data_IF_195465102753
#
_entry.id   IF_195465102753
#
_cell.length_a   1.000
_cell.length_b   1.000
_cell.length_c   1.000
_cell.angle_alpha   90.00
_cell.angle_beta   90.00
_cell.angle_gamma   90.00
#
_symmetry.space_group_name_H-M   'P 1'
#
loop_
_entity.id
_entity.type
_entity.pdbx_description
1 polymer ?
2 branched ?
3 non-polymer ?
4 non-polymer ?
5 water ?
#
# COMPACT_ATOMS: atom_id res chain seq x y z
N UNK A 1 2.62 0.10 -16.38
CA UNK A 1 1.54 -0.45 -15.48
C UNK A 1 2.06 -1.73 -14.89
N UNK A 2 1.37 -2.21 -13.86
CA UNK A 2 1.65 -3.52 -13.30
C UNK A 2 0.35 -4.34 -13.20
N UNK A 3 0.46 -5.65 -13.26
CA UNK A 3 -0.71 -6.50 -13.29
C UNK A 3 -0.53 -7.63 -12.30
N UNK A 4 -1.62 -8.03 -11.63
CA UNK A 4 -1.59 -9.27 -10.79
C UNK A 4 -2.89 -10.01 -10.95
N UNK A 5 -2.79 -11.30 -11.15
CA UNK A 5 -3.92 -12.17 -11.36
C UNK A 5 -4.07 -13.15 -10.20
N UNK A 6 -5.29 -13.20 -9.68
CA UNK A 6 -5.56 -14.12 -8.60
C UNK A 6 -5.69 -15.57 -9.10
N UNK A 7 -6.13 -15.74 -10.35
CA UNK A 7 -6.28 -17.03 -10.89
C UNK A 7 -4.88 -17.67 -11.10
N UNK A 8 -4.63 -18.79 -10.41
CA UNK A 8 -3.35 -19.46 -10.56
C UNK A 8 -2.29 -18.79 -9.69
N UNK A 9 -2.67 -17.80 -8.86
CA UNK A 9 -1.67 -17.09 -8.06
C UNK A 9 -1.15 -17.99 -6.98
N UNK A 10 0.10 -17.72 -6.61
CA UNK A 10 0.76 -18.47 -5.62
C UNK A 10 1.78 -17.54 -4.97
N UNK A 11 2.49 -18.00 -3.93
CA UNK A 11 3.46 -17.06 -3.29
C UNK A 11 4.51 -16.42 -4.21
N UNK A 12 4.95 -17.22 -5.18
CA UNK A 12 5.83 -16.76 -6.23
C UNK A 12 5.20 -15.63 -7.13
N UNK A 13 4.07 -15.86 -7.83
CA UNK A 13 3.56 -14.83 -8.76
C UNK A 13 3.18 -13.57 -7.96
N UNK A 14 2.76 -13.78 -6.70
CA UNK A 14 2.50 -12.63 -5.87
C UNK A 14 3.81 -11.91 -5.62
N UNK A 15 4.89 -12.64 -5.29
CA UNK A 15 6.20 -11.96 -5.05
C UNK A 15 6.62 -11.14 -6.29
N UNK A 16 6.42 -11.71 -7.48
CA UNK A 16 6.73 -11.04 -8.74
C UNK A 16 5.87 -9.81 -8.92
N UNK A 17 4.60 -9.84 -8.52
CA UNK A 17 3.79 -8.62 -8.63
C UNK A 17 4.32 -7.52 -7.69
N UNK A 18 4.69 -7.87 -6.48
CA UNK A 18 5.11 -6.83 -5.54
C UNK A 18 6.46 -6.29 -5.94
N UNK A 19 7.33 -7.18 -6.45
CA UNK A 19 8.57 -6.78 -7.07
C UNK A 19 8.30 -5.73 -8.17
N UNK A 20 7.46 -6.09 -9.13
CA UNK A 20 7.01 -5.21 -10.20
C UNK A 20 6.41 -3.90 -9.69
N UNK A 21 5.57 -3.99 -8.65
CA UNK A 21 5.01 -2.78 -8.05
C UNK A 21 6.18 -1.88 -7.52
N UNK A 22 7.10 -2.46 -6.74
CA UNK A 22 8.24 -1.66 -6.28
C UNK A 22 9.03 -1.03 -7.45
N UNK A 23 9.20 -1.78 -8.52
CA UNK A 23 10.15 -1.40 -9.54
C UNK A 23 9.49 -0.38 -10.41
N UNK A 24 8.18 -0.17 -10.20
CA UNK A 24 7.41 0.75 -11.06
C UNK A 24 7.44 2.16 -10.47
N UNK A 25 7.86 2.25 -9.21
CA UNK A 25 7.95 3.52 -8.50
C UNK A 25 9.29 4.19 -8.82
N UNK A 26 9.26 5.39 -9.42
CA UNK A 26 10.56 5.97 -9.82
C UNK A 26 11.29 6.58 -8.61
N UNK A 27 12.62 6.52 -8.72
CA UNK A 27 13.53 7.09 -7.73
C UNK A 27 14.79 7.51 -8.50
N UNK A 28 15.45 8.58 -8.03
CA UNK A 28 16.75 8.96 -8.62
C UNK A 28 17.85 8.55 -7.60
N UNK A 29 17.44 8.38 -6.34
CA UNK A 29 18.38 8.16 -5.21
C UNK A 29 17.99 6.93 -4.33
N UNK A 30 19.00 6.36 -3.68
CA UNK A 30 18.83 5.27 -2.71
C UNK A 30 19.47 5.83 -1.46
N UNK A 31 18.74 5.72 -0.36
CA UNK A 31 19.23 6.18 0.88
C UNK A 31 19.36 4.95 1.77
N UNK A 32 20.61 4.67 2.17
CA UNK A 32 21.05 3.40 2.72
C UNK A 32 20.61 2.23 1.87
N UNK A 33 20.75 2.33 0.55
CA UNK A 33 20.42 1.21 -0.35
C UNK A 33 18.90 0.85 -0.40
N UNK A 34 18.07 1.84 -0.05
CA UNK A 34 16.62 1.73 -0.23
C UNK A 34 16.17 2.80 -1.19
N UNK A 35 15.45 2.43 -2.23
CA UNK A 35 14.88 3.43 -3.15
C UNK A 35 14.16 4.57 -2.43
N UNK A 36 14.58 5.81 -2.69
CA UNK A 36 13.96 7.01 -2.13
C UNK A 36 12.93 7.54 -3.10
N UNK A 37 11.68 7.58 -2.64
CA UNK A 37 10.57 8.05 -3.46
C UNK A 37 10.78 9.54 -3.75
N UNK A 38 10.43 9.93 -4.98
CA UNK A 38 10.49 11.32 -5.46
C UNK A 38 9.64 12.27 -4.65
N UNK A 39 10.09 13.52 -4.47
CA UNK A 39 9.24 14.52 -3.79
C UNK A 39 7.89 14.77 -4.54
N UNK A 40 7.95 14.85 -5.87
CA UNK A 40 6.73 15.08 -6.64
C UNK A 40 6.93 14.62 -8.05
N UNK A 41 5.82 14.45 -8.75
CA UNK A 41 5.80 14.07 -10.16
C UNK A 41 4.54 14.80 -10.63
N UNK A 42 4.68 15.64 -11.66
CA UNK A 42 3.56 16.48 -12.13
C UNK A 42 2.80 15.75 -13.22
N UNK A 43 1.48 15.98 -13.23
CA UNK A 43 0.60 15.48 -14.25
C UNK A 43 0.40 13.99 -14.12
N UNK A 44 0.21 13.34 -15.27
CA UNK A 44 -0.36 12.02 -15.28
C UNK A 44 0.68 10.94 -14.93
N UNK A 45 1.98 11.30 -14.98
CA UNK A 45 3.08 10.39 -14.66
C UNK A 45 3.20 10.08 -13.18
N UNK A 46 2.50 10.85 -12.36
CA UNK A 46 2.42 10.65 -10.95
C UNK A 46 1.68 9.34 -10.53
N UNK A 47 0.98 8.72 -11.45
CA UNK A 47 0.03 7.70 -11.06
C UNK A 47 0.35 6.43 -11.75
N UNK A 48 0.65 5.41 -10.93
CA UNK A 48 0.82 4.05 -11.41
C UNK A 48 -0.57 3.42 -11.49
N UNK A 49 -0.81 2.75 -12.60
CA UNK A 49 -1.97 1.85 -12.79
C UNK A 49 -1.64 0.37 -12.47
N UNK A 50 -2.36 -0.20 -11.51
CA UNK A 50 -2.27 -1.63 -11.20
C UNK A 50 -3.52 -2.29 -11.72
N UNK A 51 -3.34 -3.24 -12.61
CA UNK A 51 -4.42 -4.03 -13.12
C UNK A 51 -4.52 -5.27 -12.26
N UNK A 52 -5.64 -5.37 -11.50
CA UNK A 52 -5.88 -6.51 -10.65
C UNK A 52 -6.99 -7.41 -11.14
N UNK A 53 -6.74 -8.72 -11.13
CA UNK A 53 -7.77 -9.58 -11.72
C UNK A 53 -8.18 -10.57 -10.69
N UNK A 54 -9.50 -10.66 -10.48
CA UNK A 54 -9.95 -11.63 -9.48
C UNK A 54 -9.81 -12.99 -10.08
N UNK A 55 -10.13 -13.98 -9.28
CA UNK A 55 -10.05 -15.35 -9.77
C UNK A 55 -10.86 -15.61 -11.03
N UNK A 56 -12.03 -14.98 -11.13
CA UNK A 56 -12.85 -15.10 -12.34
C UNK A 56 -12.30 -14.37 -13.57
N UNK A 57 -11.27 -13.57 -13.35
CA UNK A 57 -10.78 -12.79 -14.47
C UNK A 57 -11.46 -11.42 -14.54
N UNK A 58 -12.34 -11.08 -13.59
CA UNK A 58 -12.86 -9.70 -13.58
C UNK A 58 -11.77 -8.81 -13.05
N UNK A 59 -11.75 -7.55 -13.43
CA UNK A 59 -10.64 -6.72 -13.17
C UNK A 59 -11.02 -5.30 -12.73
N UNK A 60 -10.14 -4.74 -11.93
CA UNK A 60 -10.16 -3.32 -11.61
C UNK A 60 -8.73 -2.75 -11.91
N UNK A 61 -8.66 -1.45 -12.16
CA UNK A 61 -7.43 -0.78 -12.32
C UNK A 61 -7.36 0.18 -11.12
N UNK A 62 -6.26 0.10 -10.36
CA UNK A 62 -6.10 0.94 -9.18
C UNK A 62 -5.06 1.99 -9.51
N UNK A 63 -5.30 3.21 -9.08
CA UNK A 63 -4.34 4.27 -9.39
C UNK A 63 -3.60 4.55 -8.12
N UNK A 64 -2.26 4.48 -8.23
CA UNK A 64 -1.39 4.66 -7.10
C UNK A 64 -0.48 5.90 -7.33
N UNK A 65 -0.44 6.82 -6.37
CA UNK A 65 0.47 7.95 -6.45
C UNK A 65 1.90 7.38 -6.24
N UNK A 66 2.73 7.43 -7.30
CA UNK A 66 4.11 6.87 -7.26
C UNK A 66 5.02 7.52 -6.20
N UNK A 67 4.63 8.69 -5.67
CA UNK A 67 5.53 9.34 -4.70
C UNK A 67 5.32 8.85 -3.30
N UNK A 68 4.15 8.24 -3.02
CA UNK A 68 3.86 7.75 -1.63
C UNK A 68 3.18 6.38 -1.53
N UNK A 69 2.97 5.74 -2.66
CA UNK A 69 2.33 4.46 -2.78
C UNK A 69 0.88 4.53 -2.24
N UNK A 70 0.29 5.71 -2.38
CA UNK A 70 -1.05 5.93 -1.88
C UNK A 70 -2.05 5.67 -2.96
N UNK A 71 -2.95 4.75 -2.66
CA UNK A 71 -4.02 4.41 -3.60
C UNK A 71 -5.01 5.59 -3.62
N UNK A 72 -5.28 6.13 -4.81
CA UNK A 72 -6.09 7.33 -4.95
C UNK A 72 -7.57 6.95 -5.33
N UNK A 73 -7.73 5.92 -6.16
CA UNK A 73 -9.02 5.37 -6.55
C UNK A 73 -8.78 4.25 -7.52
N UNK A 74 -9.83 3.81 -8.19
CA UNK A 74 -9.76 2.63 -9.06
C UNK A 74 -10.85 2.76 -10.06
N UNK A 75 -10.79 1.94 -11.09
CA UNK A 75 -11.77 1.90 -12.15
C UNK A 75 -12.27 0.47 -12.17
N UNK A 76 -13.59 0.36 -12.21
CA UNK A 76 -14.19 -0.91 -12.28
C UNK A 76 -15.18 -0.76 -13.40
N UNK A 77 -14.91 -1.45 -14.51
CA UNK A 77 -15.74 -1.43 -15.67
C UNK A 77 -15.79 0.04 -16.09
N UNK A 78 -16.96 0.68 -16.12
CA UNK A 78 -17.01 1.99 -16.74
C UNK A 78 -17.22 3.02 -15.62
N UNK A 79 -17.07 2.61 -14.36
CA UNK A 79 -17.16 3.57 -13.26
C UNK A 79 -15.83 3.72 -12.57
N UNK A 80 -15.48 4.99 -12.30
CA UNK A 80 -14.33 5.29 -11.52
C UNK A 80 -14.72 5.63 -10.12
N UNK A 81 -13.82 5.37 -9.22
CA UNK A 81 -14.14 5.60 -7.79
C UNK A 81 -12.90 6.27 -7.25
N UNK A 82 -13.06 7.32 -6.45
CA UNK A 82 -11.91 8.03 -5.90
C UNK A 82 -12.21 8.32 -4.49
N UNK A 83 -11.18 8.27 -3.64
CA UNK A 83 -11.38 8.70 -2.21
C UNK A 83 -11.81 10.11 -2.07
N UNK A 84 -12.46 10.42 -0.95
CA UNK A 84 -12.95 11.80 -0.78
C UNK A 84 -11.84 12.63 -0.10
N UNK A 85 -10.84 12.99 -0.89
CA UNK A 85 -9.68 13.77 -0.42
C UNK A 85 -9.00 14.51 -1.58
N UNK A 86 -8.33 15.65 -1.27
CA UNK A 86 -7.89 16.54 -2.41
C UNK A 86 -6.92 15.82 -3.37
N UNK A 87 -5.96 15.12 -2.79
CA UNK A 87 -5.05 14.31 -3.59
C UNK A 87 -5.78 13.37 -4.56
N UNK A 88 -6.88 12.75 -4.10
CA UNK A 88 -7.60 11.82 -5.00
C UNK A 88 -8.39 12.58 -5.99
N UNK A 89 -8.99 13.69 -5.52
CA UNK A 89 -9.69 14.60 -6.45
C UNK A 89 -8.72 15.11 -7.51
N UNK A 90 -7.50 15.49 -7.11
CA UNK A 90 -6.46 15.86 -8.08
C UNK A 90 -6.17 14.70 -9.00
N UNK A 91 -6.02 13.47 -8.42
CA UNK A 91 -5.80 12.30 -9.31
C UNK A 91 -6.87 12.05 -10.37
N UNK A 92 -8.12 12.35 -10.04
CA UNK A 92 -9.22 12.14 -10.99
C UNK A 92 -9.20 13.09 -12.18
N UNK A 93 -8.29 14.07 -12.16
CA UNK A 93 -8.04 14.86 -13.36
C UNK A 93 -7.21 14.12 -14.38
N UNK A 94 -6.48 13.11 -13.91
CA UNK A 94 -5.53 12.39 -14.76
C UNK A 94 -5.88 10.96 -15.09
N UNK A 95 -6.50 10.23 -14.17
CA UNK A 95 -6.69 8.81 -14.50
C UNK A 95 -8.16 8.44 -14.69
N UNK A 96 -8.44 7.51 -15.59
CA UNK A 96 -9.82 6.95 -15.68
C UNK A 96 -10.83 8.01 -16.19
N UNK A 97 -10.34 8.97 -16.96
CA UNK A 97 -11.23 10.00 -17.54
C UNK A 97 -12.18 9.39 -18.59
N UNK A 98 -11.81 8.26 -19.15
CA UNK A 98 -12.67 7.56 -20.06
C UNK A 98 -13.91 6.93 -19.35
N UNK A 99 -13.93 6.86 -18.01
CA UNK A 99 -15.07 6.24 -17.27
C UNK A 99 -16.37 6.96 -17.57
N UNK A 100 -17.44 6.18 -17.74
CA UNK A 100 -18.77 6.77 -17.93
C UNK A 100 -19.21 7.67 -16.78
N UNK A 101 -18.92 7.31 -15.56
CA UNK A 101 -19.27 8.17 -14.42
C UNK A 101 -18.20 8.01 -13.37
N UNK A 102 -18.25 8.87 -12.37
CA UNK A 102 -17.23 8.94 -11.40
C UNK A 102 -17.94 9.10 -10.07
N UNK A 103 -17.60 8.22 -9.13
CA UNK A 103 -18.19 8.25 -7.83
C UNK A 103 -17.07 8.57 -6.91
N UNK A 104 -17.30 9.53 -6.03
CA UNK A 104 -16.37 9.84 -4.96
C UNK A 104 -16.83 9.06 -3.76
N UNK A 105 -15.99 8.18 -3.25
CA UNK A 105 -16.32 7.42 -2.08
C UNK A 105 -16.60 8.32 -0.90
N UNK A 106 -17.47 7.89 0.00
CA UNK A 106 -17.82 8.70 1.17
C UNK A 106 -16.76 8.43 2.25
N UNK A 107 -15.49 8.61 1.92
CA UNK A 107 -14.42 8.63 2.95
C UNK A 107 -13.15 8.93 2.18
N UNK A 108 -12.19 9.48 2.93
CA UNK A 108 -10.80 9.52 2.53
C UNK A 108 -10.17 8.15 2.62
N UNK A 109 -8.92 8.14 2.28
CA UNK A 109 -8.19 6.94 2.05
C UNK A 109 -7.41 6.58 3.25
N UNK A 110 -7.42 7.38 4.32
CA UNK A 110 -6.66 7.00 5.47
C UNK A 110 -7.27 5.87 6.34
N UNK A 111 -6.40 5.15 7.04
CA UNK A 111 -6.80 3.99 7.74
C UNK A 111 -7.93 4.26 8.72
N UNK A 112 -7.86 5.39 9.42
CA UNK A 112 -8.88 5.73 10.41
C UNK A 112 -10.27 5.91 9.75
N UNK A 113 -10.36 6.73 8.70
CA UNK A 113 -11.63 6.88 8.00
C UNK A 113 -12.13 5.57 7.38
N UNK A 114 -11.23 4.78 6.76
CA UNK A 114 -11.63 3.45 6.19
C UNK A 114 -12.22 2.49 7.24
N UNK A 115 -11.59 2.44 8.43
CA UNK A 115 -11.98 1.58 9.55
C UNK A 115 -13.33 1.98 10.13
N UNK A 116 -13.55 3.28 10.34
CA UNK A 116 -14.87 3.81 10.77
C UNK A 116 -15.92 3.41 9.76
N UNK A 117 -15.61 3.59 8.47
CA UNK A 117 -16.51 3.26 7.40
C UNK A 117 -16.76 1.78 7.38
N UNK A 118 -15.71 0.97 7.54
CA UNK A 118 -15.88 -0.49 7.50
C UNK A 118 -16.57 -1.04 8.76
N UNK A 119 -16.52 -0.33 9.88
CA UNK A 119 -17.10 -0.80 11.14
C UNK A 119 -16.14 -1.74 11.92
N UNK A 120 -14.92 -1.96 11.41
CA UNK A 120 -13.95 -2.85 12.04
C UNK A 120 -12.55 -2.19 11.93
N UNK A 121 -11.69 -2.37 12.97
CA UNK A 121 -10.30 -2.00 12.81
C UNK A 121 -9.62 -3.00 11.88
N UNK A 122 -8.57 -2.58 11.24
CA UNK A 122 -7.96 -3.58 10.39
C UNK A 122 -7.25 -4.74 11.14
N UNK A 123 -7.01 -4.58 12.45
CA UNK A 123 -6.69 -5.71 13.32
C UNK A 123 -7.66 -6.87 13.19
N UNK A 124 -8.92 -6.58 12.99
CA UNK A 124 -9.91 -7.64 12.94
C UNK A 124 -10.28 -8.05 11.56
N UNK A 125 -9.51 -7.65 10.53
CA UNK A 125 -9.89 -7.96 9.11
C UNK A 125 -8.92 -8.95 8.44
N UNK A 126 -9.36 -10.18 8.15
CA UNK A 126 -8.34 -11.06 7.63
C UNK A 126 -7.77 -10.49 6.33
N UNK A 127 -6.48 -10.75 6.05
CA UNK A 127 -5.94 -10.42 4.71
C UNK A 127 -5.19 -11.65 4.20
N UNK A 128 -4.78 -11.60 2.95
CA UNK A 128 -4.18 -12.70 2.25
C UNK A 128 -4.59 -12.61 0.80
N UNK A 129 -4.21 -13.59 -0.01
CA UNK A 129 -4.64 -13.69 -1.43
C UNK A 129 -6.14 -13.98 -1.60
N UNK A 130 -6.69 -14.95 -0.85
CA UNK A 130 -8.14 -15.14 -1.08
C UNK A 130 -8.85 -13.84 -0.74
N UNK A 131 -8.46 -13.16 0.34
CA UNK A 131 -9.07 -11.83 0.66
C UNK A 131 -8.88 -10.72 -0.41
N UNK A 132 -7.70 -10.65 -1.05
CA UNK A 132 -7.51 -9.67 -2.10
C UNK A 132 -8.52 -10.05 -3.17
N UNK A 133 -8.64 -11.34 -3.46
CA UNK A 133 -9.65 -11.80 -4.50
C UNK A 133 -11.10 -11.30 -4.22
N UNK A 134 -11.53 -11.49 -2.95
CA UNK A 134 -12.81 -10.94 -2.45
C UNK A 134 -12.88 -9.45 -2.68
N UNK A 135 -11.75 -8.76 -2.38
CA UNK A 135 -11.73 -7.28 -2.35
C UNK A 135 -11.94 -6.78 -3.74
N UNK A 136 -11.18 -7.35 -4.69
CA UNK A 136 -11.29 -6.98 -6.08
C UNK A 136 -12.76 -7.17 -6.48
N UNK A 137 -13.35 -8.32 -6.10
CA UNK A 137 -14.75 -8.65 -6.43
C UNK A 137 -15.76 -7.62 -5.89
N UNK A 138 -15.61 -7.22 -4.62
CA UNK A 138 -16.42 -6.25 -4.00
C UNK A 138 -16.36 -4.92 -4.71
N UNK A 139 -15.18 -4.53 -5.16
CA UNK A 139 -14.95 -3.19 -5.66
C UNK A 139 -15.59 -3.07 -7.04
N UNK A 140 -15.85 -4.22 -7.66
CA UNK A 140 -16.47 -4.25 -9.00
C UNK A 140 -17.88 -3.62 -9.01
N UNK A 141 -18.61 -3.73 -7.90
CA UNK A 141 -19.92 -3.14 -7.79
C UNK A 141 -20.08 -2.28 -6.54
N UNK A 142 -20.50 -1.04 -6.73
CA UNK A 142 -20.36 -0.02 -5.73
C UNK A 142 -21.13 -0.47 -4.47
N UNK A 143 -20.49 -0.46 -3.34
CA UNK A 143 -21.18 -0.59 -2.06
C UNK A 143 -20.17 0.02 -1.04
N UNK A 144 -20.50 1.17 -0.46
CA UNK A 144 -19.44 2.00 0.07
C UNK A 144 -18.93 1.35 1.34
N UNK A 145 -19.86 0.77 2.13
CA UNK A 145 -19.51 0.09 3.40
C UNK A 145 -18.65 -1.11 3.16
N UNK A 146 -19.06 -1.97 2.21
CA UNK A 146 -18.26 -3.17 1.87
C UNK A 146 -16.93 -2.78 1.24
N UNK A 147 -16.93 -1.74 0.40
CA UNK A 147 -15.73 -1.29 -0.28
C UNK A 147 -14.68 -0.79 0.73
N UNK A 148 -15.09 -0.26 1.90
CA UNK A 148 -14.13 0.29 2.85
C UNK A 148 -13.28 -0.90 3.34
N UNK A 149 -13.94 -2.03 3.66
CA UNK A 149 -13.28 -3.27 4.06
C UNK A 149 -12.39 -3.76 2.93
N UNK A 150 -12.95 -3.77 1.72
CA UNK A 150 -12.21 -4.25 0.56
C UNK A 150 -10.98 -3.36 0.35
N UNK A 151 -11.08 -2.04 0.55
CA UNK A 151 -9.96 -1.14 0.41
C UNK A 151 -8.86 -1.33 1.45
N UNK A 152 -9.25 -1.63 2.68
CA UNK A 152 -8.29 -1.92 3.73
C UNK A 152 -7.50 -3.17 3.37
N UNK A 153 -8.21 -4.17 2.88
CA UNK A 153 -7.57 -5.39 2.42
C UNK A 153 -6.66 -5.05 1.23
N UNK A 154 -7.14 -4.18 0.32
CA UNK A 154 -6.37 -3.96 -0.92
C UNK A 154 -5.13 -3.10 -0.60
N UNK A 155 -5.28 -2.06 0.24
CA UNK A 155 -4.12 -1.27 0.65
C UNK A 155 -3.01 -2.15 1.23
N UNK A 156 -3.39 -3.16 2.02
CA UNK A 156 -2.41 -3.86 2.80
C UNK A 156 -1.71 -4.86 1.96
N UNK A 157 -2.43 -5.36 0.97
CA UNK A 157 -1.92 -6.45 0.17
C UNK A 157 -0.98 -5.95 -0.95
N UNK A 158 -1.15 -4.71 -1.39
CA UNK A 158 -0.40 -4.19 -2.53
C UNK A 158 0.61 -3.06 -2.16
N UNK A 159 0.13 -1.95 -1.57
CA UNK A 159 0.98 -0.86 -1.10
C UNK A 159 1.82 -1.21 0.07
N UNK A 160 1.21 -1.76 1.11
CA UNK A 160 1.95 -1.94 2.38
C UNK A 160 3.00 -3.11 2.19
N UNK A 161 2.61 -4.10 1.36
CA UNK A 161 3.51 -5.18 0.94
C UNK A 161 4.69 -4.65 0.12
N UNK A 162 4.42 -3.76 -0.83
CA UNK A 162 5.52 -3.07 -1.59
C UNK A 162 6.46 -2.32 -0.64
N UNK A 163 5.92 -1.69 0.40
CA UNK A 163 6.73 -0.91 1.33
C UNK A 163 7.58 -1.73 2.33
N UNK A 164 7.18 -2.97 2.60
CA UNK A 164 7.84 -3.77 3.61
C UNK A 164 7.85 -5.18 3.20
N UNK A 165 9.06 -5.72 3.13
CA UNK A 165 9.28 -7.12 2.79
C UNK A 165 8.55 -8.03 3.79
N UNK A 166 8.53 -7.64 5.06
CA UNK A 166 7.89 -8.45 6.08
C UNK A 166 6.37 -8.59 5.69
N UNK A 167 5.76 -7.50 5.22
CA UNK A 167 4.30 -7.59 5.00
C UNK A 167 4.08 -8.41 3.71
N UNK A 168 5.01 -8.27 2.76
CA UNK A 168 4.87 -9.09 1.52
C UNK A 168 4.92 -10.58 1.96
N UNK A 169 5.82 -10.89 2.90
CA UNK A 169 5.95 -12.29 3.35
C UNK A 169 4.69 -12.74 4.16
N UNK A 170 4.20 -11.89 5.07
CA UNK A 170 2.87 -12.12 5.66
C UNK A 170 1.77 -12.53 4.69
N UNK A 171 1.72 -11.91 3.52
CA UNK A 171 0.66 -12.18 2.54
C UNK A 171 0.95 -13.47 1.82
N UNK A 172 2.23 -13.69 1.52
CA UNK A 172 2.68 -14.89 0.89
C UNK A 172 2.31 -16.09 1.77
N UNK A 173 2.40 -15.92 3.11
CA UNK A 173 2.02 -16.96 4.02
C UNK A 173 0.48 -17.20 3.90
N UNK A 174 -0.26 -16.15 3.48
CA UNK A 174 -1.69 -16.14 3.51
C UNK A 174 -2.11 -16.31 2.09
N UNK A 175 -1.38 -17.13 1.36
CA UNK A 175 -1.73 -17.29 -0.08
C UNK A 175 -3.04 -18.02 -0.27
N UNK A 176 -3.36 -18.94 0.64
CA UNK A 176 -4.50 -19.82 0.43
C UNK A 176 -5.35 -19.82 1.66
N UNK A 177 -4.96 -19.05 2.66
CA UNK A 177 -5.76 -18.86 3.88
C UNK A 177 -5.52 -17.47 4.42
N UNK A 178 -6.60 -16.67 4.54
CA UNK A 178 -6.52 -15.34 5.10
C UNK A 178 -6.25 -15.38 6.56
N UNK A 179 -5.65 -14.32 7.05
CA UNK A 179 -5.49 -14.27 8.47
C UNK A 179 -5.33 -12.82 8.73
N UNK A 180 -5.90 -12.39 9.85
CA UNK A 180 -5.74 -11.02 10.28
C UNK A 180 -4.23 -10.75 10.28
N UNK A 181 -3.83 -9.49 10.04
CA UNK A 181 -2.39 -9.14 10.05
C UNK A 181 -1.85 -9.25 11.50
N UNK A 182 -0.56 -9.63 11.63
CA UNK A 182 0.11 -9.59 12.93
C UNK A 182 0.17 -8.16 13.47
N UNK A 183 0.36 -8.00 14.79
CA UNK A 183 0.53 -6.66 15.33
C UNK A 183 1.80 -5.97 14.74
N UNK A 184 2.79 -6.77 14.34
CA UNK A 184 4.03 -6.30 13.80
C UNK A 184 3.66 -5.64 12.45
N UNK A 185 2.86 -6.30 11.62
CA UNK A 185 2.31 -5.72 10.38
C UNK A 185 1.61 -4.37 10.60
N UNK A 186 0.73 -4.31 11.60
CA UNK A 186 0.05 -3.06 11.94
C UNK A 186 1.09 -1.99 12.36
N UNK A 187 2.05 -2.41 13.16
CA UNK A 187 3.09 -1.49 13.62
C UNK A 187 3.86 -0.93 12.41
N UNK A 188 4.22 -1.78 11.42
CA UNK A 188 4.96 -1.31 10.23
C UNK A 188 4.14 -0.37 9.39
N UNK A 189 2.87 -0.71 9.16
CA UNK A 189 2.03 0.19 8.35
C UNK A 189 1.96 1.58 8.91
N UNK A 190 1.76 1.62 10.23
CA UNK A 190 1.63 2.86 10.98
C UNK A 190 2.99 3.59 11.12
N UNK A 191 4.10 2.90 10.89
CA UNK A 191 5.42 3.53 11.15
C UNK A 191 6.15 3.95 9.92
N UNK A 192 5.54 3.72 8.75
CA UNK A 192 6.23 3.96 7.51
C UNK A 192 6.79 5.37 7.30
N UNK A 193 5.91 6.37 7.38
CA UNK A 193 6.36 7.76 7.38
C UNK A 193 7.48 8.02 8.34
N UNK A 194 7.22 7.66 9.61
CA UNK A 194 8.20 7.72 10.67
C UNK A 194 9.58 7.16 10.29
N UNK A 195 9.60 5.91 9.84
CA UNK A 195 10.83 5.22 9.47
C UNK A 195 11.47 5.86 8.26
N UNK A 196 10.67 6.13 7.24
CA UNK A 196 11.09 6.86 6.11
C UNK A 196 11.80 8.16 6.49
N UNK A 197 11.23 8.93 7.42
CA UNK A 197 11.88 10.12 7.87
C UNK A 197 13.24 9.83 8.57
N UNK A 198 13.25 8.92 9.57
CA UNK A 198 14.43 8.70 10.39
C UNK A 198 15.55 8.05 9.55
N UNK A 199 15.21 7.24 8.56
CA UNK A 199 16.21 6.72 7.65
C UNK A 199 16.91 7.88 6.94
N UNK A 200 16.15 8.83 6.44
CA UNK A 200 16.67 9.96 5.75
C UNK A 200 17.49 10.92 6.67
N UNK A 201 16.98 11.20 7.86
CA UNK A 201 17.71 11.99 8.85
C UNK A 201 19.02 11.31 9.21
N UNK A 202 19.00 9.99 9.34
CA UNK A 202 20.21 9.23 9.66
C UNK A 202 21.38 9.60 8.72
N UNK A 203 21.11 9.93 7.44
CA UNK A 203 22.22 10.37 6.53
C UNK A 203 22.55 11.73 7.04
N UNK A 204 23.75 11.92 7.54
CA UNK A 204 24.01 13.18 8.15
C UNK A 204 24.07 13.06 9.64
N UNK A 205 23.64 11.95 10.17
CA UNK A 205 23.70 11.77 11.61
C UNK A 205 24.34 10.45 11.88
N UNK A 206 25.22 10.01 10.94
CA UNK A 206 26.02 8.76 11.11
C UNK A 206 25.17 7.49 11.23
N UNK A 207 24.11 7.39 10.42
CA UNK A 207 23.17 6.25 10.49
C UNK A 207 22.35 6.17 11.79
N UNK A 208 22.39 7.21 12.62
CA UNK A 208 21.61 7.27 13.86
C UNK A 208 20.29 8.02 13.67
N UNK A 209 19.17 7.46 14.19
CA UNK A 209 17.86 8.16 14.11
C UNK A 209 17.91 9.40 15.04
N UNK A 210 17.42 10.53 14.53
CA UNK A 210 17.12 11.71 15.35
C UNK A 210 16.17 11.37 16.49
N UNK A 211 15.03 10.54 16.16
CA UNK A 211 14.04 10.08 17.14
C UNK A 211 13.76 8.55 16.92
N UNK A 212 13.88 7.81 18.01
CA UNK A 212 13.68 6.37 17.76
C UNK A 212 12.25 6.02 17.28
N UNK A 213 12.13 4.92 16.54
CA UNK A 213 10.84 4.43 16.05
C UNK A 213 10.46 3.22 16.89
N UNK A 214 9.29 3.28 17.53
CA UNK A 214 8.81 2.16 18.35
C UNK A 214 8.01 1.30 17.41
N UNK A 215 8.40 0.03 17.35
CA UNK A 215 7.67 -0.96 16.63
C UNK A 215 7.23 -2.08 17.55
N UNK A 216 6.33 -2.91 17.06
CA UNK A 216 6.09 -4.25 17.66
C UNK A 216 6.80 -5.32 16.82
N UNK A 217 7.44 -6.31 17.43
CA UNK A 217 8.17 -7.35 16.63
C UNK A 217 7.31 -8.59 16.41
N UNK A 218 7.82 -9.56 15.63
CA UNK A 218 7.11 -10.82 15.34
C UNK A 218 6.52 -11.51 16.57
N UNK A 219 7.40 -11.81 17.52
CA UNK A 219 7.05 -12.40 18.82
C UNK A 219 6.02 -11.59 19.63
N UNK A 220 5.77 -10.31 19.31
CA UNK A 220 4.69 -9.55 19.97
C UNK A 220 4.98 -8.38 20.92
N UNK A 221 6.25 -8.13 21.25
CA UNK A 221 6.57 -6.99 22.21
C UNK A 221 7.31 -5.79 21.55
N UNK A 222 7.14 -4.62 22.15
CA UNK A 222 7.68 -3.37 21.63
C UNK A 222 9.17 -3.50 21.43
N UNK A 223 9.69 -2.73 20.48
CA UNK A 223 11.11 -2.76 20.17
C UNK A 223 11.40 -1.36 19.68
N UNK A 224 12.55 -0.85 20.07
CA UNK A 224 12.87 0.48 19.72
C UNK A 224 13.92 0.47 18.61
N UNK A 225 13.66 1.18 17.54
CA UNK A 225 14.56 1.18 16.38
C UNK A 225 15.27 2.50 16.45
N UNK A 226 16.61 2.49 16.43
CA UNK A 226 17.41 3.73 16.71
C UNK A 226 18.46 4.10 15.65
N UNK A 227 18.77 3.17 14.73
CA UNK A 227 19.77 3.38 13.69
C UNK A 227 19.52 2.46 12.47
N UNK A 228 20.37 2.57 11.44
CA UNK A 228 20.12 1.95 10.16
C UNK A 228 20.68 0.53 10.14
N UNK A 229 21.33 0.07 11.22
CA UNK A 229 21.85 -1.35 11.31
C UNK A 229 20.70 -2.31 11.69
N UNK A 230 19.60 -1.74 12.19
CA UNK A 230 18.43 -2.47 12.50
C UNK A 230 17.89 -3.23 11.28
N UNK A 231 17.46 -4.46 11.53
CA UNK A 231 16.88 -5.31 10.51
C UNK A 231 15.80 -4.59 9.70
N UNK A 232 14.86 -3.93 10.38
CA UNK A 232 13.81 -3.23 9.66
C UNK A 232 14.38 -2.30 8.59
N UNK A 233 15.56 -1.73 8.84
CA UNK A 233 16.21 -0.91 7.82
C UNK A 233 17.00 -1.70 6.77
N UNK A 234 17.72 -2.74 7.21
CA UNK A 234 18.68 -3.45 6.35
C UNK A 234 17.97 -4.44 5.46
N UNK A 235 16.87 -5.00 5.96
CA UNK A 235 16.19 -6.10 5.30
C UNK A 235 14.69 -5.81 4.98
N UNK A 236 13.98 -5.11 5.82
CA UNK A 236 12.55 -5.03 5.72
C UNK A 236 11.87 -3.90 4.89
N UNK A 237 12.14 -2.64 5.18
CA UNK A 237 11.53 -1.53 4.42
C UNK A 237 12.17 -1.51 2.99
N UNK A 238 11.37 -1.23 1.96
CA UNK A 238 11.77 -1.33 0.55
C UNK A 238 11.64 -0.05 -0.20
N UNK A 239 10.99 0.94 0.42
CA UNK A 239 10.65 2.21 -0.23
C UNK A 239 10.63 3.27 0.87
N UNK A 240 11.18 4.44 0.59
CA UNK A 240 11.18 5.53 1.55
C UNK A 240 10.36 6.69 1.07
N UNK A 241 9.40 7.06 1.93
CA UNK A 241 8.65 8.27 1.70
C UNK A 241 9.64 9.42 1.84
N UNK A 242 9.66 10.29 0.86
CA UNK A 242 10.58 11.42 0.84
C UNK A 242 10.21 12.41 1.95
N UNK A 243 11.19 12.95 2.70
CA UNK A 243 10.82 13.84 3.86
C UNK A 243 10.11 15.11 3.38
N UNK A 244 10.29 15.44 2.10
CA UNK A 244 9.57 16.56 1.48
C UNK A 244 8.03 16.36 1.53
N UNK A 245 7.60 15.09 1.58
CA UNK A 245 6.18 14.76 1.82
C UNK A 245 5.77 14.32 3.22
N UNK A 246 6.53 14.72 4.26
CA UNK A 246 6.25 14.32 5.66
C UNK A 246 6.15 15.51 6.67
X LIG B 1 22.20 0.06 16.03
X LIG B 1 22.91 0.31 17.36
X LIG B 1 23.23 -0.97 18.17
X LIG B 1 22.03 -1.90 18.20
X LIG B 1 21.39 -2.04 16.82
X LIG B 1 20.07 -2.76 16.96
X LIG B 1 24.12 2.45 17.25
X LIG B 1 25.43 3.10 16.89
X LIG B 1 24.10 1.10 17.07
X LIG B 1 23.63 -0.75 19.52
X LIG B 1 22.48 -3.13 18.74
X LIG B 1 21.10 -0.81 16.19
X LIG B 1 19.59 -3.04 15.69
X LIG B 1 23.15 3.14 17.65
X LIG B 2 21.48 -3.71 19.64
X LIG B 2 21.59 -5.24 19.85
X LIG B 2 20.54 -5.65 20.90
X LIG B 2 20.86 -4.99 22.26
X LIG B 2 21.54 -3.60 22.12
X LIG B 2 23.08 -3.57 22.36
X LIG B 2 22.48 -6.39 17.81
X LIG B 2 22.09 -7.31 16.67
X LIG B 2 21.48 -6.09 18.66
X LIG B 2 20.44 -7.05 21.01
X LIG B 2 19.65 -4.85 22.99
X LIG B 2 21.13 -3.03 20.86
X LIG B 2 23.66 -2.27 22.39
X LIG B 2 23.63 -5.96 17.88
X LIG C 1 -1.40 3.50 2.17
X LIG C 1 -2.44 3.62 1.05
X LIG C 1 -3.18 4.95 1.20
X LIG C 1 -3.76 5.02 2.61
X LIG C 1 -2.63 4.80 3.62
X LIG C 1 -3.19 4.90 5.05
X LIG C 1 -0.50 4.61 2.10
X LIG C 1 -1.77 3.58 -0.22
X LIG C 1 -4.24 5.00 0.24
X LIG C 1 -4.76 4.02 2.78
X LIG C 1 -2.07 3.50 3.43
X LIG D 1 -5.14 -18.54 -4.19
X LIG D 1 -4.84 -18.62 -5.61
X LIG D 1 -6.17 -17.46 -3.80
X LIG D 1 -7.16 -18.06 -2.91
X LIG D 1 -6.95 -17.16 -5.06
X LIG D 1 -5.98 -16.57 -5.87
#
# INVERSE_FOLDING_TARGET
DVSFRLSGADPSSYGMFIKDLRNALPHTEKVYNIPLLLPSVSGAGRYLLMHLFNYDGNTITVAVDVTNVYIMGYLALTTSYFFNEPAADLASQYVFRSARRKITLPYSGNYERLQIAAGKPREKIPIGLPALDTAISTLLHYDSTAAAGALLVLIQTTAEAARFKYIEQQIQERAYRDEVPSSATISLENSWSGLSKQIQLAQGNNGVFRTPTVLVDSKGNRVQITNVTSNVVTSNIQLLLNTKNI
NAG C1 C2 C3 C4 C5 C6 C7 C8 N2 O3 O4 O5 O6 O7
NAG C1 C2 C3 C4 C5 C6 C7 C8 N2 O3 O4 O5 O6 O7
FCA C1 C2 C3 C4 C5 C6 O1 O2 O3 O4 O5
GOL C1 O1 C2 O2 C3 O3
#
